data_IF_766154671984
#
_entry.id   IF_766154671984
#
_cell.length_a   1.000
_cell.length_b   1.000
_cell.length_c   1.000
_cell.angle_alpha   90.00
_cell.angle_beta   90.00
_cell.angle_gamma   90.00
#
_symmetry.space_group_name_H-M   'P 1'
#
loop_
_entity.id
_entity.type
_entity.pdbx_description
1 polymer ?
#
# COMPACT_ATOMS: atom_id res chain seq x y z
N UNK A 1 -4.88 27.68 -9.46
CA UNK A 1 -5.58 26.72 -10.67
C UNK A 1 -4.03 25.92 -10.99
N UNK A 2 -2.80 26.03 -11.11
CA UNK A 2 -1.98 25.18 -11.57
C UNK A 2 -1.34 23.93 -10.28
N UNK A 3 -0.72 24.85 -9.30
CA UNK A 3 -0.36 24.20 -7.71
C UNK A 3 -2.21 22.99 -7.43
N UNK A 4 -3.05 23.44 -7.73
CA UNK A 4 -4.60 21.84 -7.14
C UNK A 4 -4.38 21.11 -8.30
N UNK A 5 -4.22 21.27 -9.95
CA UNK A 5 -3.75 20.15 -11.08
C UNK A 5 -2.48 19.48 -10.86
N UNK A 6 -1.56 20.24 -10.34
CA UNK A 6 -0.36 19.70 -9.93
C UNK A 6 -0.34 18.48 -8.40
N UNK A 7 -1.43 19.08 -7.36
CA UNK A 7 -1.28 18.43 -6.58
C UNK A 7 -2.19 17.10 -6.76
N UNK A 8 -3.16 17.17 -7.47
CA UNK A 8 -3.84 16.17 -7.92
C UNK A 8 -3.18 15.04 -8.86
N UNK A 9 -2.52 15.34 -9.69
CA UNK A 9 -1.83 14.46 -10.70
C UNK A 9 -1.20 13.77 -9.82
N UNK A 10 -0.11 14.19 -8.77
CA UNK A 10 0.79 13.60 -7.89
C UNK A 10 0.28 12.80 -6.96
N UNK A 11 -1.17 13.08 -6.37
CA UNK A 11 -2.28 12.39 -5.44
C UNK A 11 -2.19 11.06 -6.31
N UNK A 12 -2.78 11.19 -7.45
CA UNK A 12 -3.29 10.13 -8.34
C UNK A 12 -2.11 8.91 -8.74
N UNK A 13 -1.05 9.67 -8.91
CA UNK A 13 0.24 9.02 -9.57
C UNK A 13 0.95 7.89 -8.30
N UNK A 14 0.59 8.80 -6.70
CA UNK A 14 1.23 8.06 -5.34
C UNK A 14 -0.26 7.28 -5.00
N UNK A 15 -1.55 7.30 -5.40
CA UNK A 15 -2.39 6.09 -5.36
C UNK A 15 -1.82 4.72 -6.11
N UNK A 16 -2.05 5.31 -7.76
CA UNK A 16 -1.36 4.17 -8.32
C UNK A 16 -0.26 3.65 -7.92
N UNK A 17 0.77 4.40 -8.19
CA UNK A 17 2.05 3.22 -6.90
C UNK A 17 1.51 2.55 -6.01
N UNK A 18 0.90 2.70 -5.09
CA UNK A 18 0.70 2.04 -3.93
C UNK A 18 -0.12 0.91 -4.40
N UNK A 19 -1.65 1.03 -4.62
CA UNK A 19 -2.67 0.26 -4.53
C UNK A 19 -2.54 -0.63 -5.95
N UNK A 20 -2.29 -0.23 -6.86
CA UNK A 20 -1.78 -0.55 -8.19
C UNK A 20 -0.16 -1.43 -7.71
N UNK A 21 0.61 -1.35 -7.34
CA UNK A 21 1.76 -1.96 -6.81
C UNK A 21 1.25 -3.03 -5.79
N UNK A 22 0.35 -3.01 -5.15
CA UNK A 22 -0.46 -4.48 -4.20
C UNK A 22 -1.12 -5.22 -5.04
N UNK A 23 -2.27 -4.19 -5.99
CA UNK A 23 -2.79 -5.53 -6.81
C UNK A 23 -1.78 -5.93 -7.65
N UNK A 24 -0.79 -5.87 -8.21
CA UNK A 24 -0.06 -6.54 -9.18
C UNK A 24 0.78 -7.79 -8.51
N UNK A 25 1.25 -7.52 -7.09
CA UNK A 25 1.72 -8.15 -6.00
C UNK A 25 1.04 -9.47 -6.07
N UNK A 26 -0.23 -8.88 -5.71
CA UNK A 26 -1.60 -10.04 -5.10
C UNK A 26 -2.14 -11.18 -6.29
N UNK A 27 -2.05 -10.25 -7.37
CA UNK A 27 -3.04 -10.80 -8.33
C UNK A 27 -1.98 -11.58 -9.49
N UNK A 28 -0.25 -11.02 -9.82
CA UNK A 28 -0.07 -11.09 -10.81
C UNK A 28 1.88 -11.98 -10.17
N UNK A 29 2.22 -11.52 -9.76
CA UNK A 29 3.48 -11.92 -9.18
C UNK A 29 3.22 -12.79 -8.25
N UNK A 30 2.48 -13.15 -7.46
CA UNK A 30 2.06 -14.19 -7.15
C UNK A 30 1.92 -15.18 -7.59
N UNK A 31 1.12 -15.45 -8.30
CA UNK A 31 0.71 -17.29 -9.01
C UNK A 31 1.84 -17.14 -9.77
N UNK A 32 2.45 -16.03 -10.78
CA UNK A 32 3.99 -16.33 -11.60
C UNK A 32 4.98 -17.18 -10.59
N UNK A 33 5.09 -16.14 -9.52
CA UNK A 33 6.08 -16.96 -8.47
C UNK A 33 5.85 -18.24 -7.89
N UNK A 34 4.68 -18.55 -7.65
CA UNK A 34 3.62 -20.53 -7.22
C UNK A 34 4.23 -21.09 -8.39
N UNK A 35 4.31 -20.50 -9.85
CA UNK A 35 4.08 -21.61 -11.01
C UNK A 35 6.15 -21.81 -11.54
N UNK A 36 6.50 -20.57 -11.07
CA UNK A 36 7.94 -20.45 -11.80
C UNK A 36 8.85 -21.20 -10.72
N UNK A 37 9.05 -21.16 -9.53
CA UNK A 37 9.64 -21.10 -8.06
C UNK A 37 9.24 -22.24 -7.15
N UNK A 38 10.74 -23.06 -6.61
CA UNK A 38 9.77 -23.80 -5.50
C UNK A 38 9.98 -23.16 -4.04
N UNK A 39 9.67 -23.49 -3.18
CA UNK A 39 9.37 -22.81 -2.04
C UNK A 39 10.29 -22.33 -1.45
N UNK A 40 11.24 -22.72 -1.02
CA UNK A 40 12.29 -21.90 -0.30
C UNK A 40 13.00 -20.48 -1.23
N UNK A 41 13.02 -20.95 -2.43
CA UNK A 41 13.22 -19.62 -3.83
C UNK A 41 12.19 -18.64 -3.51
N UNK A 42 10.71 -18.97 -3.39
CA UNK A 42 9.76 -18.17 -3.57
C UNK A 42 9.79 -17.26 -2.30
N UNK A 43 10.15 -17.64 -1.16
CA UNK A 43 10.26 -16.88 0.00
C UNK A 43 11.69 -15.82 0.19
N UNK A 44 12.38 -16.04 -0.71
CA UNK A 44 13.93 -15.36 -1.02
C UNK A 44 13.46 -14.04 -1.91
N UNK A 45 12.64 -14.27 -3.22
CA UNK A 45 11.99 -13.19 -3.75
C UNK A 45 11.32 -12.07 -3.06
N UNK A 46 10.07 -12.95 -2.05
CA UNK A 46 9.22 -12.20 -1.32
C UNK A 46 10.25 -10.95 -0.66
N UNK A 47 11.13 -11.20 0.25
CA UNK A 47 11.69 -10.50 0.77
C UNK A 47 12.59 -9.59 -0.02
N UNK A 48 13.05 -9.92 -1.08
CA UNK A 48 14.04 -9.15 -2.09
C UNK A 48 12.54 -8.18 -2.48
N UNK A 49 11.35 -8.63 -3.09
CA UNK A 49 10.42 -7.65 -3.38
C UNK A 49 9.89 -6.87 -2.05
N UNK A 50 9.44 -7.28 -1.40
CA UNK A 50 9.19 -5.96 -0.17
C UNK A 50 10.14 -5.09 0.20
N UNK A 51 11.79 -5.98 0.19
CA UNK A 51 12.51 -4.37 0.45
C UNK A 51 12.14 -3.38 -0.49
N UNK A 52 12.50 -3.80 -2.01
CA UNK A 52 12.57 -2.57 -2.63
C UNK A 52 11.20 -1.97 -2.97
N UNK A 53 10.12 -2.53 -2.28
CA UNK A 53 9.04 -2.03 -2.65
C UNK A 53 8.33 -0.68 -1.69
N UNK A 54 8.54 -1.21 -0.33
CA UNK A 54 8.44 -0.86 0.98
C UNK A 54 9.13 0.49 0.60
N UNK A 55 10.11 0.99 -0.05
CA UNK A 55 10.98 2.24 -0.04
C UNK A 55 9.56 3.07 -0.69
N UNK A 56 9.35 2.70 -1.85
CA UNK A 56 8.16 3.12 -2.99
C UNK A 56 6.55 3.29 -2.10
N UNK A 57 6.66 2.54 -1.03
CA UNK A 57 5.11 2.51 -0.27
C UNK A 57 5.39 3.83 0.87
N UNK A 58 6.32 4.16 1.32
CA UNK A 58 6.78 5.12 2.07
C UNK A 58 7.02 6.10 1.40
N UNK A 59 7.28 6.49 0.00
CA UNK A 59 7.37 7.71 -0.85
C UNK A 59 5.77 8.20 -0.85
N UNK A 60 5.31 7.00 -1.76
CA UNK A 60 3.62 7.01 -2.07
C UNK A 60 3.08 7.45 -0.88
N UNK A 61 2.90 7.11 0.61
CA UNK A 61 2.25 7.64 1.53
C UNK A 61 2.22 9.16 1.63
N UNK A 62 3.73 9.81 1.61
CA UNK A 62 4.20 11.52 1.93
C UNK A 62 3.72 12.49 0.82
N UNK A 63 3.43 11.56 -0.37
CA UNK A 63 3.30 11.72 -1.43
C UNK A 63 1.75 12.15 -1.30
N UNK A 64 1.00 11.37 -0.66
CA UNK A 64 -0.11 11.22 -0.72
C UNK A 64 -0.61 12.08 0.27
N UNK A 65 -0.01 12.26 1.56
CA UNK A 65 -0.23 13.21 3.07
C UNK A 65 -0.30 14.66 2.42
N UNK A 66 0.85 15.26 1.74
CA UNK A 66 1.60 16.57 1.29
C UNK A 66 0.03 16.92 0.30
N UNK A 67 0.11 15.68 -0.90
CA UNK A 67 -0.80 16.17 -1.99
C UNK A 67 -2.63 16.39 -1.73
N UNK A 68 -2.57 15.70 -0.68
CA UNK A 68 -3.95 15.37 -0.36
C UNK A 68 -4.22 16.83 0.47
N UNK A 69 -3.32 17.43 1.04
CA UNK A 69 -3.42 18.45 2.22
C UNK A 69 -3.70 20.05 1.31
N UNK A 70 -2.58 19.85 0.11
CA UNK A 70 -2.85 20.93 -0.57
C UNK A 70 -4.06 21.22 -1.34
N UNK A 71 -4.34 20.06 -1.47
CA UNK A 71 -6.11 20.29 -2.07
C UNK A 71 -6.80 20.02 -1.40
N UNK A 72 -6.62 19.94 -0.18
CA UNK A 72 -7.82 20.58 1.21
C UNK A 72 -7.69 21.66 1.00
N UNK A 73 -6.70 22.42 1.18
CA UNK A 73 -6.31 23.86 1.96
C UNK A 73 -6.51 24.61 0.56
N UNK A 74 -6.88 24.10 -0.66
CA UNK A 74 -6.91 24.95 -2.05
C UNK A 74 -7.97 24.57 -2.33
N UNK A 75 -9.38 23.75 -2.30
CA UNK A 75 -10.76 23.68 -3.14
C UNK A 75 -11.78 24.39 -1.37
N UNK A 76 -11.46 23.94 -0.17
CA UNK A 76 -12.36 23.36 0.55
C UNK A 76 -12.27 24.49 1.84
N UNK A 77 -11.36 25.36 1.77
CA UNK A 77 -10.87 26.09 2.94
C UNK A 77 -10.93 25.77 4.36
N UNK A 78 -11.36 24.64 4.41
CA UNK A 78 -11.29 23.75 6.07
C UNK A 78 -11.61 22.30 5.97
N UNK A 79 -11.28 21.68 6.97
CA UNK A 79 -11.52 20.64 7.54
C UNK A 79 -13.25 20.10 7.55
N UNK A 80 -13.83 21.23 8.26
CA UNK A 80 -15.66 21.07 8.63
C UNK A 80 -16.22 21.51 7.54
N UNK A 81 -15.72 21.91 6.28
CA UNK A 81 -16.23 22.13 5.21
C UNK A 81 -16.11 20.83 3.90
N UNK A 82 -15.23 19.99 4.22
CA UNK A 82 -14.68 19.08 3.52
C UNK A 82 -15.87 18.09 3.27
N UNK A 83 -16.58 17.52 2.21
CA UNK A 83 -17.10 16.94 2.06
C UNK A 83 -16.91 15.44 3.08
N UNK A 84 -17.92 14.50 3.02
CA UNK A 84 -18.30 13.34 4.31
C UNK A 84 -17.39 12.29 3.34
N UNK A 85 -17.01 12.21 1.83
CA UNK A 85 -16.46 11.18 1.01
C UNK A 85 -14.87 11.54 1.34
N UNK A 86 -14.62 12.96 0.96
CA UNK A 86 -12.75 12.85 1.60
C UNK A 86 -12.57 12.38 3.14
N UNK A 87 -13.35 12.96 3.99
CA UNK A 87 -13.36 12.53 5.16
C UNK A 87 -12.98 10.97 5.21
N UNK A 88 -14.35 10.05 4.66
CA UNK A 88 -13.80 8.85 4.79
C UNK A 88 -13.10 8.09 3.87
N UNK A 89 -12.11 9.27 2.53
CA UNK A 89 -10.83 8.72 2.21
C UNK A 89 -9.37 8.77 2.89
N UNK A 90 -9.67 9.82 3.74
CA UNK A 90 -8.69 10.49 4.96
C UNK A 90 -8.61 9.37 5.64
N UNK A 91 -9.79 8.56 6.68
CA UNK A 91 -10.15 7.50 7.09
C UNK A 91 -9.99 6.32 6.59
N UNK A 92 -10.16 5.88 5.37
CA UNK A 92 -9.42 4.84 4.70
C UNK A 92 -8.07 4.63 4.37
N UNK A 93 -7.69 5.70 3.96
CA UNK A 93 -6.04 6.34 4.00
C UNK A 93 -4.78 6.03 5.60
N UNK A 94 -5.45 6.45 6.60
CA UNK A 94 -5.15 6.16 7.43
C UNK A 94 -5.11 4.24 8.08
N UNK A 95 -6.32 4.01 7.85
CA UNK A 95 -6.97 2.44 7.63
C UNK A 95 -5.38 1.39 7.42
N UNK A 96 -5.29 1.64 6.25
CA UNK A 96 -4.40 1.51 5.32
C UNK A 96 -3.05 1.65 6.03
N UNK A 97 -2.43 2.59 5.80
CA UNK A 97 -1.35 3.04 6.73
C UNK A 97 -1.04 2.38 7.94
N UNK A 98 -2.03 2.06 8.69
CA UNK A 98 -1.77 1.07 10.14
C UNK A 98 -1.55 -0.47 9.62
N UNK A 99 -2.32 -0.99 8.55
CA UNK A 99 -1.81 -1.82 7.60
C UNK A 99 -0.76 -2.12 7.30
N UNK A 100 0.01 -1.36 6.96
CA UNK A 100 1.06 -1.25 5.97
C UNK A 100 2.17 -1.06 6.99
N UNK A 101 2.07 -0.24 8.12
CA UNK A 101 3.04 -0.04 9.31
C UNK A 101 3.31 -1.26 10.04
N UNK A 102 1.80 -1.99 10.30
CA UNK A 102 2.33 -3.32 10.88
C UNK A 102 2.95 -4.72 10.08
N UNK A 103 2.24 -4.68 8.81
CA UNK A 103 3.12 -5.27 8.17
C UNK A 103 4.91 -5.37 8.08
N UNK A 104 5.14 -3.96 7.79
CA UNK A 104 6.50 -3.60 7.67
C UNK A 104 7.15 -3.70 9.26
N UNK A 105 6.52 -3.67 10.20
CA UNK A 105 7.32 -3.46 11.11
C UNK A 105 7.20 -4.88 12.45
N UNK A 106 6.27 -5.20 12.20
CA UNK A 106 6.30 -6.68 12.27
C UNK A 106 6.18 -7.96 12.08
N UNK A 107 5.68 -7.90 10.67
CA UNK A 107 5.19 -9.08 9.92
C UNK A 107 6.67 -9.14 9.11
N UNK A 108 7.37 -8.28 8.33
CA UNK A 108 8.45 -8.66 7.27
C UNK A 108 9.56 -8.92 8.41
N UNK A 109 10.10 -8.12 9.42
CA UNK A 109 11.37 -8.90 9.90
C UNK A 109 11.20 -9.96 11.05
N UNK A 110 10.29 -10.46 10.74
CA UNK A 110 9.65 -12.51 11.07
C UNK A 110 9.58 -12.88 9.97
N UNK A 111 9.13 -12.85 8.78
CA UNK A 111 9.14 -13.69 7.80
C UNK A 111 11.48 -13.67 7.01
N UNK A 112 12.29 -12.05 7.28
CA UNK A 112 13.24 -12.06 6.94
C UNK A 112 14.29 -12.78 7.77
N UNK A 113 13.62 -13.13 9.00
CA UNK A 113 14.49 -13.98 10.16
C UNK A 113 14.26 -15.16 10.07
N UNK A 114 13.31 -16.15 9.32
CA UNK A 114 12.87 -17.25 9.09
C UNK A 114 13.47 -17.40 7.58
N UNK A 115 13.30 -16.73 6.70
CA UNK A 115 14.30 -16.67 5.30
C UNK A 115 16.03 -17.09 5.81
N UNK A 116 16.36 -16.01 6.40
CA UNK A 116 17.79 -16.05 6.84
C UNK A 116 18.24 -17.61 7.56
N UNK A 117 17.57 -18.14 8.98
CA UNK A 117 17.64 -18.95 9.36
C UNK A 117 17.52 -20.21 8.36
N UNK A 118 17.12 -20.13 7.65
CA UNK A 118 16.52 -21.25 6.63
C UNK A 118 15.19 -22.27 7.34
N UNK A 119 14.45 -21.52 8.39
CA UNK A 119 13.21 -22.20 8.75
C UNK A 119 11.62 -21.68 8.06
N UNK A 120 12.03 -22.83 6.46
CA UNK A 120 10.81 -22.38 5.62
C UNK A 120 9.37 -22.70 6.74
N UNK A 121 9.32 -23.49 7.32
CA UNK A 121 7.70 -23.70 8.00
C UNK A 121 7.49 -22.23 8.75
N UNK A 122 8.24 -21.38 9.13
CA UNK A 122 8.01 -20.54 10.05
C UNK A 122 8.08 -19.05 8.80
N UNK A 123 8.98 -19.22 7.78
CA UNK A 123 9.10 -18.14 6.75
C UNK A 123 7.56 -18.35 5.70
N UNK A 124 7.03 -19.34 5.39
CA UNK A 124 5.73 -19.35 4.81
C UNK A 124 4.42 -19.43 5.69
N UNK A 125 4.46 -19.67 6.82
CA UNK A 125 3.57 -19.07 8.21
C UNK A 125 3.79 -17.36 8.08
N UNK A 126 4.83 -16.72 8.03
CA UNK A 126 4.71 -15.21 8.32
C UNK A 126 4.25 -14.70 7.21
N UNK A 127 4.95 -15.23 5.66
CA UNK A 127 4.37 -14.98 4.59
C UNK A 127 2.63 -14.94 4.17
N UNK A 128 2.05 -16.12 4.82
CA UNK A 128 0.55 -15.95 5.04
C UNK A 128 0.26 -15.48 5.80
N UNK A 129 0.25 -14.73 6.67
CA UNK A 129 -0.12 -13.54 7.74
C UNK A 129 0.22 -11.99 6.56
N UNK A 130 1.62 -12.28 6.26
CA UNK A 130 1.45 -10.84 4.88
C UNK A 130 0.74 -10.78 3.78
N UNK A 131 0.03 -11.47 3.24
CA UNK A 131 -0.45 -11.97 1.87
C UNK A 131 -2.29 -11.54 2.81
N UNK A 132 -2.46 -12.28 3.88
CA UNK A 132 -3.88 -11.63 4.42
C UNK A 132 -3.74 -10.48 4.56
N UNK A 133 -3.02 -9.70 5.27
CA UNK A 133 -3.16 -8.58 5.65
C UNK A 133 -3.37 -7.68 4.17
N UNK A 134 -2.06 -7.70 3.02
CA UNK A 134 -1.97 -7.49 2.14
C UNK A 134 -3.11 -7.11 0.90
N UNK A 135 -4.07 -8.35 1.35
CA UNK A 135 -5.61 -8.86 0.10
C UNK A 135 -6.29 -7.54 1.20
N UNK A 136 -6.43 -7.57 2.56
CA UNK A 136 -6.97 -6.62 3.24
C UNK A 136 -6.96 -5.06 2.97
N UNK A 137 -5.91 -4.81 2.78
CA UNK A 137 -5.42 -3.60 2.55
C UNK A 137 -5.52 -3.23 0.87
N UNK A 138 -5.76 -3.69 -0.06
CA UNK A 138 -5.84 -4.17 -1.31
C UNK A 138 -7.18 -3.57 -1.52
N UNK A 139 -8.41 -3.93 -0.75
CA UNK A 139 -9.59 -4.10 -1.17
C UNK A 139 -9.92 -2.44 -0.35
N UNK A 140 -9.31 -1.93 0.58
CA UNK A 140 -9.24 -1.02 1.23
C UNK A 140 -8.86 0.00 0.10
N UNK A 141 -7.96 -0.11 -0.42
CA UNK A 141 -6.75 0.93 -1.01
C UNK A 141 -8.58 0.71 -2.40
N UNK A 142 -8.89 0.03 -3.00
CA UNK A 142 -9.82 -0.35 -3.83
C UNK A 142 -11.11 1.17 -3.67
N UNK A 143 -11.74 0.57 -2.52
CA UNK A 143 -12.49 1.65 -1.77
C UNK A 143 -12.46 2.64 -1.77
N UNK A 144 -11.25 3.37 -1.03
CA UNK A 144 -10.75 4.26 -0.83
C UNK A 144 -10.61 5.22 -2.50
N UNK A 145 -9.85 4.48 -3.48
CA UNK A 145 -10.11 5.49 -4.71
C UNK A 145 -11.25 5.48 -5.32
N UNK A 146 -12.05 4.42 -5.16
CA UNK A 146 -13.63 4.39 -5.39
C UNK A 146 -14.14 5.59 -4.51
N UNK A 147 -14.30 6.03 -3.95
CA UNK A 147 -14.16 7.30 -2.60
C UNK A 147 -14.10 8.52 -3.95
N UNK A 148 -12.96 8.04 -3.84
CA UNK A 148 -12.02 9.80 -4.12
C UNK A 148 -12.22 9.85 -5.93
N UNK A 149 -12.10 9.03 -6.78
CA UNK A 149 -12.01 9.03 -7.86
C UNK A 149 -13.00 9.71 -8.21
N UNK A 150 -14.40 9.89 -7.99
CA UNK A 150 -15.41 10.19 -8.74
C UNK A 150 -16.03 11.57 -8.93
N UNK A 151 -15.14 12.16 -7.51
CA UNK A 151 -15.78 13.39 -6.64
C UNK A 151 -14.74 14.13 -6.68
N UNK A 152 -13.57 14.12 -6.74
CA UNK A 152 -12.86 15.81 -6.62
C UNK A 152 -12.49 16.45 -7.39
#
# INVERSE_FOLDING_TARGET
>A
MPVFALSYSLHVLAALVWVGGMFFAWLVLRPAAVAALDGPARLRLWVEVFQRFFVWVWMAIALLAISGMLMINTRFASFETTPRHVQVMIGGGIAMFALFFRIQSLLYPELRKAVQAEDWPAGAAAMAKIRRMVGINLMLGIAVVLSGGVLW
#
